data_IF_262675351117
#
_entry.id   IF_262675351117
#
_cell.length_a   1.000
_cell.length_b   1.000
_cell.length_c   1.000
_cell.angle_alpha   90.00
_cell.angle_beta   90.00
_cell.angle_gamma   90.00
#
_symmetry.space_group_name_H-M   'P 1'
#
loop_
_entity.id
_entity.type
_entity.pdbx_description
1 polymer ?
#
# COMPACT_ATOMS: atom_id res chain seq x y z
N UNK A 1 -17.02 15.97 -3.23
CA UNK A 1 -17.01 14.60 -3.95
C UNK A 1 -15.82 13.76 -4.09
N UNK A 2 -14.97 14.56 -4.69
CA UNK A 2 -13.61 13.90 -4.50
C UNK A 2 -13.07 13.30 -3.43
N UNK A 3 -12.82 14.01 -2.36
CA UNK A 3 -12.65 13.43 -1.05
C UNK A 3 -13.35 12.27 -0.77
N UNK A 4 -14.47 11.80 -0.73
CA UNK A 4 -14.94 10.53 -0.51
C UNK A 4 -14.32 9.69 -1.14
N UNK A 5 -14.78 9.41 -2.31
CA UNK A 5 -14.28 8.55 -3.39
C UNK A 5 -12.78 8.31 -3.09
N UNK A 6 -11.84 9.20 -2.81
CA UNK A 6 -10.74 8.71 -2.46
C UNK A 6 -10.71 8.00 -0.81
N UNK A 7 -11.06 8.28 0.12
CA UNK A 7 -11.37 7.78 1.25
C UNK A 7 -11.98 6.38 1.12
N UNK A 8 -13.01 6.26 0.53
CA UNK A 8 -13.83 5.17 -0.03
C UNK A 8 -12.51 3.86 -0.77
N UNK A 9 -11.94 4.60 -1.59
CA UNK A 9 -10.95 4.27 -2.14
C UNK A 9 -9.75 3.56 -1.00
N UNK A 10 -9.49 4.79 0.33
CA UNK A 10 -8.41 4.14 1.17
C UNK A 10 -9.10 2.53 1.72
N UNK A 11 -10.06 2.71 2.56
CA UNK A 11 -10.75 2.04 3.06
C UNK A 11 -10.72 0.26 2.04
N UNK A 12 -11.30 0.57 0.87
CA UNK A 12 -11.24 -0.50 -0.35
C UNK A 12 -9.85 -1.18 -0.17
N UNK A 13 -8.68 -0.84 -0.33
CA UNK A 13 -7.38 -1.02 -0.94
C UNK A 13 -7.18 -1.62 0.46
N UNK A 14 -7.14 -1.06 1.91
CA UNK A 14 -6.76 -1.97 3.07
C UNK A 14 -7.08 -3.28 3.01
N UNK A 15 -8.83 -3.29 2.40
CA UNK A 15 -9.54 -4.47 2.60
C UNK A 15 -8.89 -5.63 1.75
N UNK A 16 -8.88 -5.24 0.67
CA UNK A 16 -8.16 -5.81 -0.47
C UNK A 16 -6.39 -6.41 0.09
N UNK A 17 -5.75 -5.20 0.43
CA UNK A 17 -4.41 -5.37 1.49
C UNK A 17 -4.35 -7.02 2.37
N UNK A 18 -5.17 -6.71 3.35
CA UNK A 18 -5.08 -8.08 4.32
C UNK A 18 -5.96 -8.45 3.43
N UNK A 19 -6.69 -8.79 3.20
CA UNK A 19 -7.50 -9.81 2.71
C UNK A 19 -6.14 -11.01 1.66
N UNK A 20 -5.58 -10.06 0.71
CA UNK A 20 -4.84 -11.16 -0.39
C UNK A 20 -3.31 -11.33 0.39
N UNK A 21 -3.17 -11.00 1.51
CA UNK A 21 -1.73 -11.10 2.32
C UNK A 21 -2.06 -12.37 3.24
N UNK A 22 -3.45 -12.51 3.67
CA UNK A 22 -3.83 -13.59 4.40
C UNK A 22 -4.28 -14.23 3.47
N UNK A 23 -4.95 -14.16 3.15
CA UNK A 23 -5.62 -15.48 2.10
C UNK A 23 -5.21 -16.30 2.02
N UNK A 24 -5.81 -17.64 1.57
CA UNK A 24 -4.46 -19.04 1.92
C UNK A 24 -4.44 -18.93 0.12
N UNK A 25 -3.12 -19.31 -0.23
CA UNK A 25 -2.93 -19.20 -1.57
C UNK A 25 -3.47 -20.21 -2.37
N UNK A 26 -4.33 -19.98 -3.36
CA UNK A 26 -4.46 -20.89 -4.38
C UNK A 26 -3.32 -20.86 -5.22
N UNK A 27 -2.83 -21.86 -5.74
CA UNK A 27 -1.50 -22.13 -6.46
C UNK A 27 -2.34 -21.90 -8.26
N UNK A 28 -2.34 -21.00 -8.86
CA UNK A 28 -2.81 -20.93 -10.20
C UNK A 28 -1.78 -20.66 -11.09
N UNK A 29 -1.38 -21.80 -12.08
CA UNK A 29 -0.29 -22.49 -12.96
C UNK A 29 -0.41 -21.14 -14.04
N UNK A 30 0.95 -20.38 -14.41
CA UNK A 30 0.89 -19.78 -15.52
C UNK A 30 1.18 -18.65 -14.93
N UNK A 31 0.78 -18.27 -13.73
CA UNK A 31 1.34 -16.75 -13.01
C UNK A 31 2.44 -15.93 -13.69
N UNK A 32 2.83 -14.91 -14.22
CA UNK A 32 4.37 -14.37 -14.94
C UNK A 32 5.49 -14.47 -13.73
N UNK A 33 6.82 -14.78 -13.96
CA UNK A 33 7.33 -14.60 -12.95
C UNK A 33 7.93 -13.13 -13.08
N UNK A 34 7.33 -12.74 -11.28
CA UNK A 34 7.82 -11.42 -11.05
C UNK A 34 6.30 -10.43 -10.89
N UNK A 35 5.38 -11.34 -11.05
CA UNK A 35 4.14 -10.83 -11.16
C UNK A 35 3.51 -11.07 -9.63
N UNK A 36 4.47 -11.51 -8.41
CA UNK A 36 3.79 -11.45 -7.25
C UNK A 36 4.27 -10.35 -6.58
N UNK A 37 5.65 -9.98 -7.00
CA UNK A 37 6.83 -8.65 -6.45
C UNK A 37 5.48 -7.20 -6.85
N UNK A 38 5.44 -7.46 -8.05
CA UNK A 38 4.26 -6.43 -8.81
C UNK A 38 3.42 -6.25 -7.77
N UNK A 39 2.67 -7.50 -7.71
CA UNK A 39 1.22 -7.39 -6.50
C UNK A 39 2.13 -6.65 -5.19
N UNK A 40 3.08 -6.90 -4.72
CA UNK A 40 3.60 -6.66 -3.20
C UNK A 40 3.39 -4.95 -3.55
N UNK A 41 3.95 -4.95 -4.08
CA UNK A 41 4.17 -3.44 -4.52
C UNK A 41 2.62 -2.37 -4.69
N UNK A 42 1.42 -3.26 -5.51
CA UNK A 42 0.20 -2.41 -5.67
C UNK A 42 -0.48 -2.48 -3.68
N UNK A 43 -0.28 -3.50 -3.45
CA UNK A 43 -0.72 -3.72 -2.00
C UNK A 43 -0.48 -3.09 -1.27
N UNK A 44 0.70 -2.26 -0.84
CA UNK A 44 1.54 -1.44 -0.08
C UNK A 44 1.23 -0.19 -0.76
N UNK A 45 1.43 0.20 -2.13
CA UNK A 45 1.61 1.21 -2.51
C UNK A 45 0.09 1.96 -2.67
N UNK A 46 -0.96 1.42 -3.21
CA UNK A 46 -2.25 1.87 -3.81
C UNK A 46 -2.78 2.99 -2.33
N UNK A 47 -2.82 1.88 -0.98
CA UNK A 47 -3.70 2.44 0.02
C UNK A 47 -2.32 3.67 0.44
N UNK A 48 -1.45 3.28 0.49
CA UNK A 48 0.01 4.49 1.00
C UNK A 48 -1.12 5.67 0.16
N UNK A 49 -1.26 5.48 -1.26
CA UNK A 49 -0.69 6.95 -2.50
C UNK A 49 -2.35 7.53 -1.87
N UNK A 50 -3.60 6.22 -1.50
CA UNK A 50 -4.56 6.86 -1.50
C UNK A 50 -4.96 7.85 -0.29
N UNK A 51 -4.28 7.25 1.24
CA UNK A 51 -4.16 7.92 2.08
C UNK A 51 -3.61 9.42 1.83
N UNK A 52 -2.30 9.69 1.28
CA UNK A 52 -1.52 10.89 1.28
C UNK A 52 -2.48 11.37 0.17
N UNK A 53 -3.46 11.39 -1.03
CA UNK A 53 -4.29 11.95 -1.04
C UNK A 53 -5.67 12.26 -0.64
N UNK A 54 -6.13 11.64 0.58
CA UNK A 54 -7.01 11.63 1.00
C UNK A 54 -7.12 12.14 2.00
N UNK A 55 -6.01 12.15 3.06
CA UNK A 55 -5.81 12.66 4.77
C UNK A 55 -5.06 13.55 4.56
N UNK A 56 -5.48 14.60 5.65
CA UNK A 56 -4.70 15.69 6.32
C UNK A 56 -2.93 15.14 6.75
N UNK A 57 -3.49 14.24 7.53
CA UNK A 57 -2.58 13.47 8.49
C UNK A 57 -2.15 12.18 8.01
N UNK A 58 -1.99 12.02 6.70
CA UNK A 58 -1.46 10.64 6.44
C UNK A 58 -0.11 9.66 6.61
N UNK A 59 0.70 9.98 7.61
CA UNK A 59 1.82 9.71 8.25
C UNK A 59 1.66 8.31 9.00
N UNK A 60 0.40 8.70 9.67
CA UNK A 60 0.63 7.24 10.51
C UNK A 60 0.01 6.24 9.65
N UNK A 61 -0.88 6.29 8.86
CA UNK A 61 -0.83 4.98 7.72
C UNK A 61 0.44 4.46 7.30
N UNK A 62 1.23 5.58 6.31
CA UNK A 62 2.58 5.62 6.12
C UNK A 62 3.31 4.56 7.19
N UNK A 63 3.65 5.02 8.10
CA UNK A 63 4.07 4.06 9.25
C UNK A 63 3.67 2.99 9.35
N UNK A 64 2.13 2.50 9.97
CA UNK A 64 1.86 1.41 9.57
C UNK A 64 1.92 0.58 8.86
N UNK A 65 1.69 0.89 7.57
CA UNK A 65 1.97 -0.11 6.50
C UNK A 65 3.78 -0.14 6.61
N UNK A 66 4.51 0.37 6.33
CA UNK A 66 5.88 0.40 6.63
C UNK A 66 6.30 -0.84 7.85
N UNK A 67 5.58 -0.55 8.85
CA UNK A 67 5.74 -1.53 9.59
C UNK A 67 5.20 -2.92 9.20
N UNK A 68 4.07 -3.20 8.85
CA UNK A 68 3.78 -4.33 8.28
C UNK A 68 4.31 -4.69 7.07
N UNK A 69 5.02 -4.58 6.42
CA UNK A 69 5.59 -4.95 5.44
C UNK A 69 6.91 -5.90 5.86
N UNK A 70 7.55 -5.92 6.76
CA UNK A 70 8.56 -6.92 7.43
C UNK A 70 7.23 -8.43 8.40
N UNK A 71 6.45 -7.04 9.19
CA UNK A 71 5.44 -8.17 9.70
C UNK A 71 4.72 -9.11 9.13
N UNK A 72 4.14 -8.88 8.30
CA UNK A 72 3.24 -9.48 6.81
C UNK A 72 4.23 -10.86 6.49
N UNK A 73 5.46 -10.79 6.19
CA UNK A 73 5.86 -12.00 5.49
C UNK A 73 6.07 -12.56 6.82
N UNK A 74 6.93 -11.68 8.47
CA UNK A 74 6.91 -12.88 9.13
C UNK A 74 5.46 -13.38 10.15
N UNK A 75 4.27 -12.80 9.76
CA UNK A 75 3.14 -13.61 10.29
C UNK A 75 2.66 -14.68 8.67
N UNK A 76 2.83 -14.53 7.56
CA UNK A 76 2.61 -15.51 6.30
C UNK A 76 3.63 -16.69 6.79
N UNK A 77 5.03 -16.31 7.06
CA UNK A 77 5.69 -17.82 7.57
C UNK A 77 5.51 -18.70 8.70
N UNK A 78 4.90 -17.73 10.03
CA UNK A 78 4.92 -18.49 11.22
C UNK A 78 3.06 -18.66 10.96
N UNK A 79 2.24 -18.47 10.32
CA UNK A 79 0.74 -18.19 10.60
C UNK A 79 -0.04 -19.02 9.78
N UNK A 80 0.54 -19.25 7.91
CA UNK A 80 0.13 -19.74 7.29
C UNK A 80 0.69 -21.01 6.79
N UNK A 81 -0.06 -22.09 6.43
CA UNK A 81 1.00 -23.32 6.38
C UNK A 81 1.24 -23.39 4.96
N UNK A 82 0.98 -22.74 3.89
CA UNK A 82 1.40 -22.43 2.62
C UNK A 82 1.90 -21.78 1.85
N UNK A 83 2.49 -20.79 3.01
CA UNK A 83 3.53 -19.75 2.89
C UNK A 83 4.63 -19.54 3.48
N UNK A 84 5.62 -19.67 2.90
CA UNK A 84 7.38 -19.33 3.18
C UNK A 84 7.07 -17.91 3.43
N UNK A 85 7.64 -16.69 4.20
CA UNK A 85 7.75 -15.63 4.27
C UNK A 85 9.44 -15.29 3.04
N UNK A 86 9.25 -14.61 2.30
CA UNK A 86 10.12 -14.17 1.10
C UNK A 86 10.44 -12.27 1.70
N UNK A 87 11.54 -12.79 2.20
CA UNK A 87 12.48 -11.11 2.48
C UNK A 87 12.54 -10.41 0.91
N UNK A 88 12.13 -10.90 -0.10
CA UNK A 88 12.16 -9.88 -1.46
C UNK A 88 10.72 -9.35 -1.44
N UNK A 89 9.84 -9.89 -1.14
CA UNK A 89 8.51 -9.43 -0.79
C UNK A 89 8.23 -8.69 0.06
N UNK A 90 8.84 -8.43 1.30
CA UNK A 90 9.25 -7.24 2.53
C UNK A 90 9.72 -5.72 1.46
N UNK A 91 11.07 -6.32 0.85
CA UNK A 91 11.66 -5.03 -0.22
C UNK A 91 10.61 -4.44 -1.42
N UNK A 92 9.83 -5.03 -1.45
CA UNK A 92 8.80 -5.23 -2.35
C UNK A 92 7.81 -4.33 -2.14
N UNK A 93 7.17 -4.53 -1.05
CA UNK A 93 6.15 -3.83 0.28
C UNK A 93 6.36 -2.51 0.00
N UNK A 94 7.66 -2.48 0.86
CA UNK A 94 8.55 -0.99 1.08
C UNK A 94 8.53 -0.28 -0.14
N UNK A 95 8.86 -0.64 -1.14
CA UNK A 95 9.06 0.01 -2.38
C UNK A 95 7.52 0.62 -2.88
N UNK A 96 6.59 -0.37 -2.87
CA UNK A 96 5.40 0.26 -2.94
C UNK A 96 5.15 1.08 -2.12
N UNK A 97 5.25 1.18 -0.58
CA UNK A 97 5.23 2.53 0.14
C UNK A 97 5.66 3.74 -0.53
N UNK A 98 7.12 3.58 -0.56
CA UNK A 98 7.92 4.80 -1.23
C UNK A 98 7.08 5.18 -2.12
N UNK A 99 6.85 4.33 -3.36
CA UNK A 99 6.35 4.73 -4.55
C UNK A 99 4.92 5.59 -4.36
N UNK A 100 4.07 5.10 -3.42
CA UNK A 100 2.62 5.33 -3.32
C UNK A 100 3.05 7.07 -2.51
N UNK A 101 3.85 7.31 -1.51
CA UNK A 101 4.23 8.28 -1.31
C UNK A 101 4.77 9.52 -2.49
N UNK A 102 5.79 8.89 -2.94
CA UNK A 102 6.60 9.71 -4.39
C UNK A 102 5.21 10.24 -4.78
N UNK A 103 4.52 9.52 -5.93
CA UNK A 103 3.25 9.69 -6.18
C UNK A 103 1.90 10.43 -5.83
N UNK A 104 1.70 10.39 -4.72
CA UNK A 104 0.89 10.88 -4.03
C UNK A 104 1.33 12.74 -3.04
N UNK A 105 2.45 12.63 -3.29
CA UNK A 105 3.17 13.97 -3.11
C UNK A 105 3.03 15.30 -4.46
N UNK A 106 3.63 14.18 -5.65
CA UNK A 106 3.92 15.21 -6.60
C UNK A 106 2.13 15.15 -7.23
N UNK A 107 1.40 14.49 -6.54
CA UNK A 107 -0.62 14.53 -7.48
C UNK A 107 -1.12 15.59 -6.34
N UNK A 108 -0.45 15.88 -5.41
CA UNK A 108 -0.95 17.00 -4.54
C UNK A 108 -1.04 18.57 -5.31
N UNK A 109 -2.23 19.20 -5.25
CA UNK A 109 -2.65 20.17 -5.62
C UNK A 109 -1.78 21.15 -4.50
N UNK A 110 -0.56 22.04 -5.49
CA UNK A 110 0.04 22.89 -4.81
C UNK A 110 -1.15 23.78 -4.32
N UNK A 111 -1.07 23.85 -3.21
CA UNK A 111 -2.24 25.03 -2.47
C UNK A 111 -1.42 26.45 -3.65
N UNK A 112 -2.19 26.96 -3.85
CA UNK A 112 -2.27 28.67 -3.99
C UNK A 112 -1.51 29.27 -2.89
N UNK A 113 -0.43 30.09 -3.74
CA UNK A 113 -0.19 31.03 -2.47
C UNK A 113 -1.47 31.91 -2.13
N UNK A 114 -1.46 32.35 -0.83
CA UNK A 114 -2.13 33.09 -0.06
C UNK A 114 -1.92 34.37 -0.74
N UNK A 115 -2.19 35.30 -1.80
CA UNK A 115 -1.85 36.64 -2.22
C UNK A 115 -2.43 36.99 -0.53
N UNK A 116 -1.84 37.25 0.27
CA UNK A 116 -1.75 38.48 1.05
C UNK A 116 -2.03 40.05 0.53
N UNK A 117 -3.31 39.72 0.57
CA UNK A 117 -3.57 41.14 -0.20
C UNK A 117 -4.76 41.43 1.06
N UNK A 118 -4.25 42.29 1.95
CA UNK A 118 -4.47 43.39 2.83
C UNK A 118 -4.63 43.16 4.07
#
# INVERSE_FOLDING_TARGET
>A
MRKRWLRATLVGSIGVHVLALYWPRVDVPGTLEGGDKLTHVLLFGVPVLAAVLALRRPWLVVALLTLHAPLSEWAQSALLPDRSGDPADAVADVVGVLLGVAVGLLARPRGSPRTLVD
#
